data_IF_797107657275
#
_entry.id   IF_797107657275
#
_cell.length_a   1.000
_cell.length_b   1.000
_cell.length_c   1.000
_cell.angle_alpha   90.00
_cell.angle_beta   90.00
_cell.angle_gamma   90.00
#
_symmetry.space_group_name_H-M   'P 1'
#
loop_
_entity.id
_entity.type
_entity.pdbx_description
1 polymer ?
#
# COMPACT_ATOMS: atom_id res chain seq x y z
N UNK A 1 1.45 22.52 19.84
CA UNK A 1 0.56 22.10 18.42
C UNK A 1 0.54 22.73 17.11
N UNK A 2 0.43 24.28 17.24
CA UNK A 2 0.60 24.65 16.09
C UNK A 2 1.89 25.05 15.31
N UNK A 3 2.66 25.09 16.43
CA UNK A 3 4.44 25.13 15.69
C UNK A 3 4.90 23.25 14.92
N UNK A 4 4.25 22.83 15.52
CA UNK A 4 4.25 20.96 14.96
C UNK A 4 3.86 21.05 13.50
N UNK A 5 2.64 21.25 13.57
CA UNK A 5 1.62 21.45 12.32
C UNK A 5 2.29 22.73 11.06
N UNK A 6 2.98 23.76 11.87
CA UNK A 6 3.76 24.46 10.94
C UNK A 6 5.16 23.97 10.16
N UNK A 7 5.58 23.11 11.27
CA UNK A 7 6.64 22.01 10.85
C UNK A 7 6.27 20.89 10.09
N UNK A 8 5.09 20.84 9.53
CA UNK A 8 4.17 19.54 8.93
C UNK A 8 3.75 20.02 7.51
N UNK A 9 3.66 21.70 7.73
CA UNK A 9 3.19 21.93 6.62
C UNK A 9 3.62 21.55 5.43
N UNK A 10 4.37 20.52 4.62
CA UNK A 10 5.05 20.41 4.26
C UNK A 10 3.75 20.18 2.91
N UNK A 11 4.35 20.49 1.17
CA UNK A 11 3.09 20.54 0.34
C UNK A 11 3.48 19.29 0.19
N UNK A 12 2.31 18.53 0.21
CA UNK A 12 2.55 17.11 -0.37
C UNK A 12 1.79 17.03 -1.55
N UNK A 13 2.40 16.45 -2.38
CA UNK A 13 2.17 15.98 -3.75
C UNK A 13 1.55 15.03 -3.51
N UNK A 14 0.20 13.88 -4.47
CA UNK A 14 -0.20 12.47 -4.41
C UNK A 14 0.26 12.10 -5.69
N UNK A 15 0.55 10.78 -5.51
CA UNK A 15 1.20 10.39 -6.99
C UNK A 15 0.62 8.92 -6.77
N UNK A 16 -0.14 8.46 -8.46
CA UNK A 16 -0.57 7.35 -8.16
C UNK A 16 0.38 6.41 -9.15
N UNK A 17 0.24 5.02 -9.01
CA UNK A 17 1.69 4.75 -9.36
C UNK A 17 1.31 2.82 -9.33
N UNK A 18 1.47 2.44 -10.18
CA UNK A 18 1.69 0.54 -10.53
C UNK A 18 2.39 0.07 -9.27
N UNK A 19 1.56 -1.02 -8.68
CA UNK A 19 2.37 -1.45 -7.85
C UNK A 19 3.60 -2.52 -8.09
N UNK A 20 3.33 -2.95 -9.50
CA UNK A 20 4.37 -4.11 -10.18
C UNK A 20 5.80 -2.65 -10.39
N UNK A 21 5.26 -1.31 -10.63
CA UNK A 21 6.52 -0.64 -10.94
C UNK A 21 6.52 0.91 -10.26
N UNK A 22 6.32 0.80 -9.08
CA UNK A 22 6.36 2.17 -8.53
C UNK A 22 7.37 2.94 -8.27
N UNK A 23 7.27 3.87 -9.57
CA UNK A 23 8.09 5.32 -9.94
C UNK A 23 7.73 6.71 -9.96
N UNK A 24 8.81 7.22 -8.74
CA UNK A 24 7.55 8.71 -8.43
C UNK A 24 8.34 9.41 -9.49
N UNK A 25 7.35 10.69 -9.93
CA UNK A 25 7.63 11.20 -10.94
C UNK A 25 8.83 12.48 -10.00
N UNK A 26 9.93 12.68 -10.90
CA UNK A 26 10.96 14.03 -10.43
C UNK A 26 10.15 15.13 -9.33
N UNK A 27 10.56 15.63 -8.56
CA UNK A 27 9.62 16.72 -7.63
C UNK A 27 10.47 17.93 -7.86
N UNK A 28 11.57 17.94 -8.02
CA UNK A 28 12.38 19.27 -7.80
C UNK A 28 13.69 18.81 -8.54
N UNK A 29 15.10 19.65 -8.48
CA UNK A 29 16.19 19.65 -8.79
C UNK A 29 16.97 18.41 -7.70
N UNK A 30 16.51 18.12 -6.63
CA UNK A 30 17.00 17.18 -5.57
C UNK A 30 16.70 16.17 -5.36
N UNK A 31 18.21 15.00 -5.72
CA UNK A 31 17.88 14.08 -6.26
C UNK A 31 17.87 13.12 -4.80
N UNK A 32 17.11 12.12 -4.59
CA UNK A 32 17.43 11.03 -3.15
C UNK A 32 16.66 9.64 -3.34
N UNK A 33 16.77 8.92 -2.27
CA UNK A 33 16.28 7.79 -2.41
C UNK A 33 15.12 7.61 -1.14
N UNK A 34 14.38 7.17 -1.66
CA UNK A 34 12.91 6.84 -0.53
C UNK A 34 13.17 5.60 -0.27
N UNK A 35 13.10 4.83 1.02
CA UNK A 35 13.12 3.16 1.34
C UNK A 35 11.82 2.59 1.92
N UNK A 36 11.16 2.10 1.11
CA UNK A 36 9.45 1.34 1.42
C UNK A 36 10.28 -0.05 2.28
N UNK A 37 9.39 -0.11 3.60
CA UNK A 37 9.81 -1.57 3.92
C UNK A 37 8.80 -1.84 4.41
N UNK A 38 8.26 -3.44 4.48
CA UNK A 38 7.12 -3.98 5.23
C UNK A 38 7.80 -4.32 7.09
N UNK A 39 6.76 -3.48 7.65
CA UNK A 39 6.78 -3.89 8.96
C UNK A 39 7.29 -5.46 9.62
N UNK A 40 8.70 -5.22 10.13
CA UNK A 40 8.54 -7.21 11.25
C UNK A 40 9.69 -7.78 9.86
N UNK A 41 9.83 -6.97 8.52
CA UNK A 41 10.72 -7.72 7.44
C UNK A 41 12.54 -7.44 7.12
N UNK A 42 12.66 -7.15 8.08
CA UNK A 42 13.92 -6.56 7.75
C UNK A 42 14.46 -6.37 9.66
N UNK A 43 15.80 -6.73 9.41
CA UNK A 43 16.79 -6.28 11.42
C UNK A 43 17.21 -4.84 10.90
N UNK A 44 17.35 -3.75 12.46
CA UNK A 44 18.42 -2.99 12.17
C UNK A 44 19.67 -3.07 11.59
N UNK A 45 19.86 -4.19 11.52
CA UNK A 45 21.37 -4.32 10.69
C UNK A 45 21.05 -4.33 8.97
N UNK A 46 19.86 -4.97 8.62
CA UNK A 46 19.62 -4.77 7.29
C UNK A 46 19.55 -3.14 6.88
N UNK A 47 18.87 -2.61 8.03
CA UNK A 47 18.52 -0.79 7.43
C UNK A 47 19.91 -0.28 7.23
N UNK A 48 20.97 -0.67 7.95
CA UNK A 48 22.71 -0.09 8.31
C UNK A 48 22.77 -0.51 7.08
N UNK A 49 23.33 -1.68 6.54
CA UNK A 49 23.35 -2.07 4.80
C UNK A 49 23.03 -1.69 3.90
N UNK A 50 21.58 -1.29 3.71
CA UNK A 50 21.19 -0.57 3.13
C UNK A 50 21.49 1.00 3.14
N UNK A 51 21.31 1.77 3.91
CA UNK A 51 22.07 3.33 4.17
C UNK A 51 23.31 3.17 3.23
N UNK A 52 24.51 2.67 4.05
CA UNK A 52 25.76 2.51 3.61
C UNK A 52 25.57 1.96 2.09
N UNK A 53 24.68 1.30 1.89
CA UNK A 53 24.45 1.19 -0.17
C UNK A 53 24.70 2.62 -0.98
N UNK A 54 23.50 2.53 -0.25
CA UNK A 54 22.85 4.06 -0.41
C UNK A 54 23.92 5.24 -1.19
N UNK A 55 25.09 5.32 0.23
CA UNK A 55 26.09 6.30 0.96
C UNK A 55 27.00 6.23 -0.47
N UNK A 56 27.20 4.62 -0.41
CA UNK A 56 28.07 4.92 -1.35
C UNK A 56 28.13 4.67 -2.96
N UNK A 57 26.38 4.98 -3.20
CA UNK A 57 26.27 5.10 -4.64
C UNK A 57 26.23 6.32 -4.67
N UNK A 58 26.78 7.34 -3.93
CA UNK A 58 26.14 8.51 -3.37
C UNK A 58 24.61 9.45 -3.39
N UNK A 59 24.01 8.47 -2.87
CA UNK A 59 22.68 8.44 -2.75
C UNK A 59 21.94 8.81 -1.38
N UNK A 60 21.51 10.23 -1.90
CA UNK A 60 20.97 10.88 0.28
C UNK A 60 19.44 9.73 0.45
N UNK A 61 19.37 9.22 1.61
CA UNK A 61 18.52 8.89 2.30
C UNK A 61 17.57 9.95 2.95
N UNK A 62 16.42 10.64 1.71
CA UNK A 62 15.61 11.18 1.80
C UNK A 62 14.52 11.20 2.93
N UNK A 63 14.14 9.64 3.56
CA UNK A 63 13.24 9.20 4.05
C UNK A 63 12.66 7.84 4.31
N UNK A 64 11.58 7.38 4.81
CA UNK A 64 11.40 5.71 4.39
C UNK A 64 9.66 5.72 4.72
N UNK A 65 9.25 4.91 3.89
CA UNK A 65 7.97 4.36 4.34
C UNK A 65 7.68 3.00 4.81
N UNK A 66 6.59 3.30 5.96
CA UNK A 66 6.55 1.70 6.55
C UNK A 66 5.22 1.40 6.19
N UNK A 67 5.27 0.16 5.63
CA UNK A 67 3.87 -0.66 4.57
C UNK A 67 3.33 -1.87 6.09
N UNK A 68 2.24 -2.20 5.81
CA UNK A 68 1.66 -3.66 6.62
C UNK A 68 1.13 -3.73 5.24
N UNK A 69 1.10 -5.59 5.86
CA UNK A 69 0.35 -6.15 4.55
C UNK A 69 -1.01 -5.96 4.75
N UNK A 70 -1.98 -5.29 4.30
CA UNK A 70 -3.43 -5.27 4.14
C UNK A 70 -4.28 -6.81 3.36
N UNK A 71 -5.28 -7.41 3.98
CA UNK A 71 -6.02 -8.25 3.37
C UNK A 71 -7.09 -7.89 2.21
N UNK A 72 -6.57 -8.15 1.31
CA UNK A 72 -8.21 -7.30 0.28
C UNK A 72 -9.38 -7.39 0.83
N UNK A 73 -10.29 -6.34 0.63
CA UNK A 73 -11.52 -6.84 0.44
C UNK A 73 -12.21 -7.93 -0.22
N UNK A 74 -12.92 -8.86 0.22
CA UNK A 74 -13.65 -9.69 -0.37
C UNK A 74 -14.31 -9.27 -1.67
N UNK A 75 -14.16 -8.97 -2.51
CA UNK A 75 -15.38 -8.48 -3.79
C UNK A 75 -16.96 -8.74 -2.98
N UNK A 76 -18.04 -7.79 -3.03
CA UNK A 76 -19.32 -8.05 -2.46
C UNK A 76 -19.39 -8.82 -3.18
N UNK A 77 -19.99 -10.44 -2.67
CA UNK A 77 -20.68 -11.09 -3.16
C UNK A 77 -22.05 -10.32 -3.86
N UNK A 78 -22.14 -10.52 -5.35
CA UNK A 78 -23.36 -9.95 -5.81
C UNK A 78 -24.41 -11.10 -5.38
N UNK A 79 -25.35 -10.56 -4.73
CA UNK A 79 -26.57 -11.86 -4.88
C UNK A 79 -26.47 -12.80 -5.63
N UNK A 80 -26.48 -13.99 -5.75
CA UNK A 80 -26.57 -15.02 -6.84
C UNK A 80 -28.04 -15.38 -7.36
N UNK A 81 -28.96 -14.87 -7.95
CA UNK A 81 -30.41 -15.45 -8.39
C UNK A 81 -30.74 -16.29 -7.43
N UNK A 82 -31.49 -16.25 -6.57
CA UNK A 82 -32.34 -17.60 -5.87
C UNK A 82 -32.69 -18.52 -6.76
N UNK A 83 -32.42 -19.42 -7.31
CA UNK A 83 -32.87 -20.71 -8.12
C UNK A 83 -34.19 -20.89 -7.55
N UNK A 84 -35.13 -20.69 -8.30
CA UNK A 84 -36.37 -21.20 -8.55
C UNK A 84 -36.74 -22.33 -7.92
N UNK A 85 -37.40 -22.47 -6.57
CA UNK A 85 -37.66 -24.11 -6.48
C UNK A 85 -38.26 -24.89 -7.25
N UNK A 86 -38.77 -25.96 -7.62
CA UNK A 86 -39.61 -26.86 -8.43
C UNK A 86 -41.02 -26.31 -7.76
N UNK A 87 -41.69 -25.51 -8.66
CA UNK A 87 -43.33 -26.05 -7.84
C UNK A 87 -43.63 -27.24 -7.04
N UNK A 88 -44.11 -27.24 -6.02
CA UNK A 88 -44.95 -28.30 -4.67
C UNK A 88 -45.77 -29.32 -5.95
N UNK A 89 -45.97 -30.58 -6.70
CA UNK A 89 -46.36 -31.34 -7.16
C UNK A 89 -47.70 -31.51 -6.31
N UNK A 90 -48.93 -31.63 -6.03
CA UNK A 90 -49.61 -31.89 -5.52
C UNK A 90 -49.95 -33.31 -5.59
N UNK A 91 -49.87 -34.43 -4.59
CA UNK A 91 -50.21 -35.70 -5.29
C UNK A 91 -51.50 -35.75 -3.85
N UNK A 92 -52.85 -35.66 -4.90
CA UNK A 92 -54.32 -36.38 -4.68
C UNK A 92 -53.86 -37.63 -4.89
N UNK A 93 -54.55 -38.92 -3.54
CA UNK A 93 -54.80 -39.79 -3.88
C UNK A 93 -56.23 -40.41 -3.65
N UNK A 94 -57.47 -40.54 -4.27
CA UNK A 94 -58.31 -41.29 -3.79
C UNK A 94 -58.37 -42.94 -3.56
#
# INVERSE_FOLDING_TARGET
LAALADRLSVPLRVFEYSPARPTVPDAGPDSGVLVVLGAGTRTAWDLVRLAEACADAGQELVGAVLTHPVRPAEPEKKPEPAAEAPEKALAGSA
#
